data_IF_265916245745
#
_entry.id   IF_265916245745
#
_cell.length_a   1.000
_cell.length_b   1.000
_cell.length_c   1.000
_cell.angle_alpha   90.00
_cell.angle_beta   90.00
_cell.angle_gamma   90.00
#
_symmetry.space_group_name_H-M   'P 1'
#
loop_
_entity.id
_entity.type
_entity.pdbx_description
1 polymer ?
#
# COMPACT_ATOMS: atom_id res chain seq x y z
N UNK A 1 -2.69 -32.13 8.13
CA UNK A 1 -4.23 -31.82 8.31
C UNK A 1 -5.16 -32.13 7.58
N UNK A 2 -6.47 -32.12 7.73
CA UNK A 2 -7.45 -32.80 6.54
C UNK A 2 -7.85 -31.30 6.16
N UNK A 3 -8.04 -30.96 4.75
CA UNK A 3 -8.27 -30.54 4.03
C UNK A 3 -9.85 -29.34 4.86
N UNK A 4 -10.42 -30.44 5.42
CA UNK A 4 -11.81 -29.57 6.42
C UNK A 4 -10.93 -28.50 7.22
N UNK A 5 -10.17 -28.99 8.37
CA UNK A 5 -9.64 -28.65 9.19
C UNK A 5 -8.80 -27.41 9.04
N UNK A 6 -7.79 -26.98 7.65
CA UNK A 6 -6.97 -26.03 7.37
C UNK A 6 -8.75 -25.02 6.92
N UNK A 7 -9.54 -25.22 6.37
CA UNK A 7 -10.16 -24.40 5.87
C UNK A 7 -11.11 -24.00 7.15
N UNK A 8 -11.85 -24.80 7.90
CA UNK A 8 -12.00 -24.27 9.49
C UNK A 8 -11.12 -23.29 10.24
N UNK A 9 -9.74 -23.56 10.13
CA UNK A 9 -8.44 -22.55 10.48
C UNK A 9 -8.57 -21.45 9.67
N UNK A 10 -8.83 -21.42 8.42
CA UNK A 10 -8.99 -20.13 7.95
C UNK A 10 -9.75 -19.60 8.21
N UNK A 11 -11.23 -19.95 8.12
CA UNK A 11 -12.35 -19.20 8.65
C UNK A 11 -11.89 -18.44 10.19
N UNK A 12 -11.49 -19.07 11.35
CA UNK A 12 -11.13 -18.84 12.58
C UNK A 12 -10.25 -17.66 12.23
N UNK A 13 -9.13 -18.11 11.52
CA UNK A 13 -8.12 -16.57 11.15
C UNK A 13 -8.82 -15.70 10.25
N UNK A 14 -9.66 -15.59 9.58
CA UNK A 14 -10.21 -14.43 8.91
C UNK A 14 -11.04 -13.58 10.25
N UNK A 15 -11.94 -14.45 11.39
CA UNK A 15 -12.49 -13.42 12.36
C UNK A 15 -11.25 -12.63 13.04
N UNK A 16 -10.38 -13.40 13.41
CA UNK A 16 -9.03 -13.05 14.16
C UNK A 16 -8.83 -11.79 13.43
N UNK A 17 -8.59 -11.88 12.21
CA UNK A 17 -8.51 -10.80 12.09
C UNK A 17 -9.39 -9.40 11.28
N UNK A 18 -10.56 -9.61 11.25
CA UNK A 18 -11.57 -8.89 12.01
C UNK A 18 -11.75 -8.27 13.03
N UNK A 19 -11.41 -9.21 14.03
CA UNK A 19 -11.08 -8.29 15.53
C UNK A 19 -10.12 -7.51 16.03
N UNK A 20 -9.32 -7.69 14.85
CA UNK A 20 -8.02 -7.11 15.17
C UNK A 20 -7.99 -5.59 14.56
N UNK A 21 -8.57 -5.62 13.55
CA UNK A 21 -8.93 -4.23 12.90
C UNK A 21 -10.26 -3.23 13.69
N UNK A 22 -10.74 -4.65 14.07
CA UNK A 22 -12.10 -3.71 15.05
C UNK A 22 -11.35 -3.31 16.37
N UNK A 23 -10.43 -3.84 17.30
CA UNK A 23 -9.50 -3.67 18.18
C UNK A 23 -8.77 -2.65 17.93
N UNK A 24 -7.91 -2.15 16.68
CA UNK A 24 -7.28 -1.31 16.84
C UNK A 24 -8.18 -0.09 16.38
N UNK A 25 -9.54 0.32 16.16
CA UNK A 25 -10.32 1.27 15.85
C UNK A 25 -10.65 2.12 17.32
N UNK A 26 -10.22 1.46 18.69
CA UNK A 26 -10.44 2.02 19.66
C UNK A 26 -9.33 1.98 20.28
N UNK A 27 -8.72 3.01 21.10
CA UNK A 27 -7.65 3.46 21.65
C UNK A 27 -7.50 2.05 23.19
N UNK A 28 -8.62 2.12 23.80
CA UNK A 28 -8.40 1.17 25.16
C UNK A 28 -8.24 -0.31 24.76
N UNK A 29 -9.15 -0.80 23.34
CA UNK A 29 -8.74 -1.86 22.66
C UNK A 29 -7.98 -2.16 22.33
N UNK A 30 -6.95 -1.43 22.00
CA UNK A 30 -5.71 -1.06 20.53
C UNK A 30 -5.00 -2.40 21.12
N UNK A 31 -4.38 -2.74 22.07
CA UNK A 31 -3.55 -3.71 22.35
C UNK A 31 -4.00 -5.58 22.14
N UNK A 32 -5.47 -5.19 22.38
CA UNK A 32 -6.10 -6.63 22.64
C UNK A 32 -6.33 -6.77 20.83
N UNK A 33 -6.98 -5.97 20.15
CA UNK A 33 -6.53 -5.38 18.58
C UNK A 33 -5.02 -6.72 18.04
N UNK A 34 -4.04 -5.78 18.35
CA UNK A 34 -2.78 -6.22 18.05
C UNK A 34 -2.63 -7.79 18.78
N UNK A 35 -3.27 -8.43 19.31
CA UNK A 35 -2.79 -9.59 20.03
C UNK A 35 -3.77 -10.74 18.67
N UNK A 36 -5.23 -10.39 18.94
CA UNK A 36 -6.17 -10.80 17.74
C UNK A 36 -5.31 -11.14 16.06
N UNK A 37 -4.39 -10.38 16.21
CA UNK A 37 -3.72 -10.13 14.92
C UNK A 37 -2.61 -10.97 14.65
N UNK A 38 -1.57 -11.16 15.97
CA UNK A 38 -0.95 -12.05 16.27
C UNK A 38 -1.51 -13.20 16.07
N UNK A 39 -2.32 -13.76 16.43
CA UNK A 39 -3.17 -14.99 16.55
C UNK A 39 -3.47 -15.47 15.65
N UNK A 40 -4.68 -14.70 14.94
CA UNK A 40 -4.78 -15.04 13.65
C UNK A 40 -3.79 -15.45 12.86
N UNK A 41 -2.29 -14.85 12.57
CA UNK A 41 -1.19 -14.93 11.39
C UNK A 41 -0.70 -16.18 12.09
N UNK A 42 -0.48 -16.79 13.31
CA UNK A 42 -0.60 -17.77 13.95
C UNK A 42 -1.11 -19.06 13.10
N UNK A 43 -2.47 -19.22 13.67
CA UNK A 43 -3.57 -19.89 12.80
C UNK A 43 -3.07 -20.61 11.50
N UNK A 44 -3.30 -19.26 10.50
CA UNK A 44 -2.77 -19.17 9.14
C UNK A 44 -1.59 -19.61 9.09
N UNK A 45 -0.65 -19.23 9.40
CA UNK A 45 0.38 -20.50 9.10
C UNK A 45 1.00 -21.19 9.41
N UNK A 46 0.39 -21.89 10.90
CA UNK A 46 0.11 -23.19 11.51
C UNK A 46 -0.56 -24.11 10.36
N UNK A 47 -1.95 -23.54 10.00
CA UNK A 47 -2.83 -24.61 9.00
C UNK A 47 -2.19 -24.29 7.42
N UNK A 48 -1.41 -23.89 7.16
CA UNK A 48 -0.89 -23.75 5.47
C UNK A 48 0.33 -25.04 5.51
N UNK A 49 1.40 -24.34 6.84
CA UNK A 49 2.79 -25.16 6.81
C UNK A 49 2.29 -26.80 6.88
N UNK A 50 1.07 -26.95 7.77
CA UNK A 50 0.64 -28.59 8.39
C UNK A 50 -0.61 -28.74 7.40
N UNK A 51 -0.54 -28.41 6.24
CA UNK A 51 -1.95 -28.69 5.53
C UNK A 51 -1.61 -29.81 4.51
N UNK A 52 -2.48 -30.61 3.64
CA UNK A 52 -1.90 -32.11 3.01
C UNK A 52 -1.33 -31.59 1.61
N UNK A 53 -1.18 -30.48 1.35
CA UNK A 53 -0.28 -30.11 0.08
C UNK A 53 1.15 -29.16 0.27
N UNK A 54 1.37 -29.23 1.50
CA UNK A 54 2.54 -28.73 2.19
C UNK A 54 3.88 -29.41 1.65
N UNK A 55 5.01 -29.28 0.61
CA UNK A 55 6.39 -29.97 0.15
C UNK A 55 7.11 -28.89 0.71
N UNK A 56 8.09 -29.09 1.23
CA UNK A 56 9.39 -28.17 0.82
C UNK A 56 9.60 -27.91 2.13
N UNK A 57 8.72 -27.63 3.25
CA UNK A 57 8.42 -27.30 4.75
C UNK A 57 9.88 -26.91 5.14
N UNK A 58 10.89 -27.45 5.01
CA UNK A 58 12.94 -27.06 5.38
C UNK A 58 12.45 -25.25 4.68
N UNK A 59 12.38 -25.27 3.18
CA UNK A 59 12.69 -24.50 2.35
C UNK A 59 11.70 -22.78 3.05
N UNK A 60 10.56 -23.42 2.78
CA UNK A 60 9.74 -22.53 3.74
C UNK A 60 10.57 -22.15 5.41
N UNK A 61 10.32 -22.72 6.13
CA UNK A 61 10.67 -22.71 7.76
C UNK A 61 12.06 -21.12 6.79
N UNK A 62 13.04 -21.70 6.51
CA UNK A 62 14.37 -20.96 6.51
C UNK A 62 14.09 -19.34 5.50
N UNK A 63 13.10 -19.58 4.66
CA UNK A 63 12.52 -18.35 4.22
C UNK A 63 11.83 -17.29 5.05
N UNK A 64 11.14 -18.02 6.29
CA UNK A 64 10.16 -17.03 7.01
C UNK A 64 11.32 -16.83 8.16
N UNK A 65 12.39 -17.77 8.92
CA UNK A 65 13.29 -17.42 9.26
C UNK A 65 14.18 -15.89 8.86
N UNK A 66 14.57 -15.76 7.43
CA UNK A 66 15.53 -15.07 7.64
C UNK A 66 14.08 -13.86 7.34
N UNK A 67 13.38 -13.66 6.39
CA UNK A 67 11.76 -12.70 6.36
C UNK A 67 12.12 -12.08 7.56
N UNK A 68 11.56 -13.19 8.63
CA UNK A 68 11.39 -12.49 10.16
C UNK A 68 12.20 -11.96 10.79
N UNK A 69 13.90 -12.28 10.54
CA UNK A 69 14.59 -12.18 11.24
C UNK A 69 15.11 -10.54 11.06
N UNK A 70 14.79 -10.31 9.43
CA UNK A 70 14.94 -8.84 8.83
C UNK A 70 14.01 -8.16 9.28
N UNK A 71 12.81 -8.44 9.32
CA UNK A 71 11.67 -7.74 9.83
C UNK A 71 11.93 -6.61 11.10
N UNK A 72 12.12 -8.06 11.80
CA UNK A 72 12.35 -7.91 13.24
C UNK A 72 13.15 -6.89 13.96
N UNK A 73 14.54 -7.07 12.75
CA UNK A 73 15.86 -6.10 13.29
C UNK A 73 15.30 -4.50 12.94
N UNK A 74 14.69 -4.23 11.51
CA UNK A 74 14.29 -3.01 10.75
C UNK A 74 13.36 -2.54 11.77
N UNK A 75 11.89 -3.73 12.21
CA UNK A 75 11.04 -2.61 12.90
C UNK A 75 11.29 -2.69 14.49
N UNK A 76 12.14 -3.04 15.07
CA UNK A 76 13.26 -2.63 15.98
C UNK A 76 14.50 -1.38 16.30
N UNK A 77 14.79 -0.90 15.00
CA UNK A 77 15.93 0.43 14.94
C UNK A 77 15.48 1.34 14.29
N UNK A 78 14.04 1.43 13.76
CA UNK A 78 13.51 2.80 13.10
C UNK A 78 12.77 3.65 13.89
N UNK A 79 13.35 4.94 13.84
CA UNK A 79 12.54 5.96 14.26
C UNK A 79 11.70 6.17 14.33
N UNK A 80 10.27 6.50 15.56
CA UNK A 80 8.86 6.43 15.19
C UNK A 80 8.33 7.80 13.77
N UNK A 81 9.76 8.57 13.62
CA UNK A 81 9.55 9.73 12.72
C UNK A 81 9.70 9.33 11.06
N UNK A 82 10.78 7.91 10.89
CA UNK A 82 10.73 6.74 10.00
C UNK A 82 9.53 6.17 9.79
N UNK A 83 8.26 6.21 9.95
CA UNK A 83 7.35 5.03 10.10
C UNK A 83 6.38 4.79 9.20
N UNK A 84 6.44 6.23 8.34
CA UNK A 84 6.08 6.62 7.10
C UNK A 84 6.32 5.78 6.18
N UNK A 85 8.02 5.82 6.18
CA UNK A 85 8.63 5.36 5.23
C UNK A 85 9.33 3.73 5.10
N UNK A 86 9.18 3.18 6.45
CA UNK A 86 9.14 2.00 7.02
C UNK A 86 8.04 0.90 6.36
N UNK A 87 6.52 1.62 6.45
CA UNK A 87 5.19 1.27 6.00
C UNK A 87 5.17 1.37 4.57
N UNK A 88 5.76 2.10 3.70
CA UNK A 88 5.78 2.11 2.46
C UNK A 88 6.71 1.12 2.06
N UNK A 89 7.65 0.95 2.08
CA UNK A 89 8.63 -0.51 1.99
C UNK A 89 8.24 -1.58 1.75
N UNK A 90 7.57 -1.72 3.26
CA UNK A 90 6.79 -2.88 3.46
C UNK A 90 5.45 -3.58 2.57
N UNK A 91 4.75 -2.24 2.22
CA UNK A 91 4.02 -3.11 0.97
C UNK A 91 4.50 -3.20 -0.32
N UNK A 92 5.72 -2.95 -0.47
CA UNK A 92 6.79 -3.31 -1.68
C UNK A 92 6.97 -4.75 -1.49
N UNK A 93 7.53 -5.49 -0.71
CA UNK A 93 7.61 -7.12 -0.53
C UNK A 93 5.83 -7.75 -0.42
N UNK A 94 4.71 -7.18 -0.46
CA UNK A 94 3.39 -7.65 -0.49
C UNK A 94 2.89 -7.61 -2.17
N UNK A 95 3.39 -6.75 -2.92
CA UNK A 95 3.03 -6.44 -4.29
C UNK A 95 4.30 -7.40 -4.78
N UNK A 96 5.65 -7.40 -4.86
CA UNK A 96 6.91 -8.39 -5.07
C UNK A 96 6.18 -9.76 -4.80
N UNK A 97 5.74 -10.64 -3.87
CA UNK A 97 5.18 -11.44 -2.83
C UNK A 97 3.77 -12.38 -4.18
N UNK A 98 2.93 -11.14 -4.47
CA UNK A 98 2.11 -11.06 -5.39
C UNK A 98 2.60 -11.68 -6.71
N UNK A 99 3.37 -11.19 -7.29
CA UNK A 99 3.76 -11.03 -8.82
C UNK A 99 4.80 -12.33 -8.55
N UNK A 100 5.64 -12.65 -7.55
CA UNK A 100 6.18 -14.39 -7.57
C UNK A 100 4.75 -15.09 -7.68
N UNK A 101 4.16 -14.75 -6.86
CA UNK A 101 3.26 -16.23 -6.65
C UNK A 101 2.08 -16.28 -7.92
N UNK A 102 1.53 -15.15 -8.52
CA UNK A 102 1.34 -15.27 -10.44
C UNK A 102 1.72 -15.92 -11.01
N UNK A 103 3.61 -15.65 -11.02
CA UNK A 103 4.57 -16.35 -12.21
C UNK A 103 4.32 -18.08 -11.79
N UNK A 104 4.42 -18.34 -10.26
CA UNK A 104 4.28 -19.75 -9.91
C UNK A 104 3.23 -20.46 -9.92
N UNK A 105 1.84 -19.29 -9.76
CA UNK A 105 0.47 -20.47 -10.00
C UNK A 105 0.18 -20.74 -11.90
N UNK A 106 1.11 -19.04 -12.54
CA UNK A 106 1.17 -19.82 -14.51
C UNK A 106 2.10 -21.09 -14.54
N UNK A 107 3.14 -21.25 -14.04
CA UNK A 107 3.93 -22.43 -14.37
C UNK A 107 3.34 -24.05 -13.99
N UNK A 108 2.48 -23.65 -12.82
CA UNK A 108 2.08 -24.73 -11.61
C UNK A 108 0.76 -25.10 -11.92
N UNK A 109 -0.04 -24.63 -12.95
CA UNK A 109 -1.38 -24.18 -13.17
C UNK A 109 -2.37 -25.71 -12.62
N UNK A 110 -2.96 -24.89 -12.00
CA UNK A 110 -4.07 -25.74 -11.06
C UNK A 110 -5.09 -26.63 -12.56
N UNK A 111 -4.92 -28.13 -12.66
CA UNK A 111 -5.86 -28.90 -13.14
C UNK A 111 -7.44 -27.82 -13.31
N UNK A 112 -7.93 -27.57 -14.34
CA UNK A 112 -8.79 -26.48 -14.39
C UNK A 112 -10.11 -27.70 -15.13
N UNK A 113 -11.24 -27.85 -14.47
CA UNK A 113 -12.43 -28.59 -15.20
C UNK A 113 -13.21 -28.55 -16.29
N UNK A 114 -13.07 -26.81 -16.23
CA UNK A 114 -13.50 -26.48 -17.35
C UNK A 114 -13.17 -25.51 -17.99
N UNK A 115 -13.13 -24.69 -19.35
CA UNK A 115 -12.28 -24.28 -20.22
C UNK A 115 -12.64 -22.42 -19.37
N UNK A 116 -13.89 -22.63 -19.03
CA UNK A 116 -14.21 -21.08 -18.34
C UNK A 116 -13.54 -20.88 -16.83
N UNK A 117 -13.09 -22.38 -15.72
CA UNK A 117 -12.31 -21.70 -15.18
C UNK A 117 -10.55 -21.79 -15.47
N UNK A 118 -10.39 -22.11 -16.67
CA UNK A 118 -8.83 -22.01 -17.25
C UNK A 118 -8.88 -20.61 -17.49
N UNK A 119 -9.96 -19.90 -18.13
CA UNK A 119 -10.07 -18.63 -18.61
C UNK A 119 -9.87 -17.63 -17.03
N UNK A 120 -10.78 -17.74 -16.33
CA UNK A 120 -10.84 -16.97 -14.80
C UNK A 120 -9.69 -17.07 -14.33
N UNK A 121 -9.01 -18.40 -14.17
CA UNK A 121 -7.63 -18.28 -13.56
C UNK A 121 -6.63 -17.68 -14.19
N UNK A 122 -6.34 -17.32 -15.67
CA UNK A 122 -5.50 -16.91 -16.54
C UNK A 122 -5.64 -15.21 -15.91
N UNK A 123 -7.16 -14.75 -15.70
CA UNK A 123 -7.10 -13.84 -16.11
C UNK A 123 -7.13 -13.21 -14.26
N UNK A 124 -6.91 -13.60 -13.30
CA UNK A 124 -7.12 -13.32 -11.66
C UNK A 124 -5.50 -13.38 -11.73
N UNK A 125 -4.60 -14.57 -12.41
CA UNK A 125 -2.93 -14.59 -12.68
C UNK A 125 -2.67 -12.99 -12.86
N UNK A 126 -3.42 -12.79 -14.22
CA UNK A 126 -2.65 -11.52 -14.89
C UNK A 126 -2.87 -10.19 -13.99
N UNK A 127 -4.42 -9.97 -13.26
CA UNK A 127 -5.04 -8.81 -12.47
C UNK A 127 -3.89 -8.79 -11.26
N UNK A 128 -3.68 -9.96 -10.84
CA UNK A 128 -2.82 -10.16 -9.60
C UNK A 128 -1.35 -9.71 -9.79
N UNK A 129 -0.70 -10.01 -10.95
CA UNK A 129 0.60 -9.13 -11.38
C UNK A 129 0.87 -8.45 -11.56
N UNK A 130 -0.05 -7.45 -12.32
CA UNK A 130 -0.10 -6.34 -12.85
C UNK A 130 -0.64 -5.53 -11.02
N UNK A 131 -1.41 -5.48 -10.46
CA UNK A 131 -1.34 -4.88 -9.17
C UNK A 131 -0.24 -5.03 -8.25
N UNK A 132 -0.01 -6.28 -8.43
CA UNK A 132 1.40 -6.28 -7.34
C UNK A 132 2.56 -5.89 -7.84
N UNK A 133 3.14 -5.72 -9.08
CA UNK A 133 3.89 -4.92 -9.78
C UNK A 133 4.16 -3.63 -9.42
N UNK A 134 2.61 -2.95 -10.02
CA UNK A 134 2.51 -1.54 -9.58
C UNK A 134 2.95 -1.03 -8.35
N UNK A 135 2.20 -1.85 -7.38
CA UNK A 135 2.33 -1.93 -6.06
C UNK A 135 3.60 -1.54 -5.23
N UNK A 136 4.20 -2.60 -6.22
CA UNK A 136 5.97 -2.63 -5.69
C UNK A 136 6.68 -1.91 -6.04
N UNK A 137 6.78 -1.15 -7.69
CA UNK A 137 7.28 0.17 -7.72
C UNK A 137 6.91 1.02 -7.09
N UNK A 138 5.88 1.51 -7.11
CA UNK A 138 5.22 2.96 -6.15
C UNK A 138 5.50 2.86 -4.99
N UNK A 139 5.63 1.42 -4.22
CA UNK A 139 5.91 1.58 -2.62
C UNK A 139 7.80 2.11 -2.53
N UNK A 140 8.32 1.27 -3.12
CA UNK A 140 9.76 2.03 -3.51
C UNK A 140 10.17 2.84 -4.27
N UNK A 141 9.30 3.93 -4.91
CA UNK A 141 9.49 5.15 -5.01
C UNK A 141 9.05 6.12 -3.79
N UNK A 142 7.68 6.02 -3.20
CA UNK A 142 7.55 6.53 -1.99
C UNK A 142 8.19 6.64 -1.05
N UNK A 143 8.81 5.39 -0.41
CA UNK A 143 9.58 4.52 0.60
C UNK A 143 10.75 5.83 0.39
N UNK A 144 11.38 6.09 -1.51
CA UNK A 144 12.66 6.25 -1.69
C UNK A 144 12.35 7.86 -1.61
N UNK A 145 11.51 8.45 -1.89
CA UNK A 145 10.65 10.18 -1.67
C UNK A 145 10.75 10.21 -0.13
N UNK A 146 10.38 9.33 0.71
CA UNK A 146 10.24 9.71 2.10
C UNK A 146 11.36 10.01 2.83
N UNK A 147 12.54 8.93 2.17
CA UNK A 147 13.60 8.84 2.96
C UNK A 147 14.55 9.93 2.90
N UNK A 148 14.54 10.79 1.30
CA UNK A 148 15.36 12.12 0.42
C UNK A 148 16.06 11.61 -0.57
N UNK A 149 15.98 10.07 -0.82
CA UNK A 149 17.27 9.25 -1.60
C UNK A 149 16.54 10.05 -2.95
N UNK A 150 15.13 10.06 -2.92
CA UNK A 150 14.82 10.66 -4.54
C UNK A 150 14.12 12.14 -4.40
N UNK A 151 14.04 12.79 -5.20
CA UNK A 151 13.79 14.38 -5.39
C UNK A 151 12.16 14.39 -4.88
N UNK A 152 11.12 14.75 -3.62
CA UNK A 152 10.28 15.22 -3.30
C UNK A 152 8.94 15.87 -4.49
N UNK A 153 10.32 16.78 -5.32
CA UNK A 153 9.55 17.48 -6.38
C UNK A 153 8.65 16.29 -7.29
N UNK A 154 7.48 16.74 -7.80
CA UNK A 154 7.01 16.15 -8.48
C UNK A 154 7.42 16.11 -9.86
N UNK A 155 7.55 14.53 -10.27
CA UNK A 155 8.06 14.22 -11.96
C UNK A 155 7.21 14.74 -12.84
N UNK A 156 7.55 15.76 -13.56
CA UNK A 156 6.59 16.30 -14.87
C UNK A 156 7.38 15.70 -15.78
N UNK A 157 7.06 14.70 -16.45
CA UNK A 157 7.47 14.61 -17.97
C UNK A 157 5.81 14.77 -19.06
N UNK A 158 6.23 15.24 -20.45
CA UNK A 158 5.32 15.62 -21.18
C UNK A 158 4.27 15.11 -21.67
N UNK A 159 2.79 14.92 -21.54
CA UNK A 159 1.74 14.23 -21.75
C UNK A 159 2.03 13.14 -20.73
N UNK A 160 2.40 13.13 -19.39
CA UNK A 160 2.25 12.26 -18.21
C UNK A 160 1.11 11.47 -18.48
N UNK A 161 -0.02 12.10 -18.55
CA UNK A 161 -1.26 11.22 -18.63
C UNK A 161 -1.81 10.73 -19.69
N UNK A 162 -1.28 11.16 -21.15
CA UNK A 162 -1.26 9.63 -21.89
C UNK A 162 -0.16 9.11 -22.15
N UNK A 163 1.03 9.15 -21.28
CA UNK A 163 1.90 8.09 -20.82
C UNK A 163 0.92 6.32 -19.93
N UNK A 164 0.84 7.75 -19.00
CA UNK A 164 -0.25 6.78 -17.92
C UNK A 164 -1.09 5.58 -18.66
N UNK A 165 -2.31 6.48 -19.66
CA UNK A 165 -3.15 5.82 -20.56
C UNK A 165 -2.81 4.99 -21.16
N UNK A 166 -1.65 5.16 -21.94
CA UNK A 166 -1.10 4.70 -22.79
C UNK A 166 -0.32 3.32 -22.21
N UNK A 167 -0.28 3.04 -20.89
CA UNK A 167 0.13 1.67 -20.27
C UNK A 167 -0.71 1.02 -19.92
N UNK A 168 -1.69 1.63 -19.38
CA UNK A 168 -3.33 0.92 -19.55
C UNK A 168 -3.74 0.26 -20.23
N UNK A 169 -3.78 0.68 -21.38
CA UNK A 169 -4.37 0.32 -22.95
C UNK A 169 -3.65 -0.70 -23.20
N UNK A 170 -2.14 -0.65 -23.53
CA UNK A 170 -0.88 -1.67 -23.80
C UNK A 170 -1.50 -2.82 -23.16
N UNK A 171 -1.39 -2.53 -21.86
CA UNK A 171 -1.94 -3.87 -20.89
C UNK A 171 -3.19 -4.60 -21.11
N UNK A 172 -3.90 -3.64 -21.59
CA UNK A 172 -5.58 -4.19 -21.50
C UNK A 172 -5.16 -5.13 -23.05
N UNK A 173 -4.48 -4.47 -23.78
CA UNK A 173 -4.45 -5.56 -24.90
C UNK A 173 -3.45 -6.82 -25.30
N UNK A 174 -2.31 -6.40 -24.08
CA UNK A 174 -1.52 -7.60 -23.65
C UNK A 174 -1.95 -8.63 -23.14
N UNK A 175 -3.69 -8.68 -22.45
CA UNK A 175 -4.24 -9.30 -21.77
C UNK A 175 -5.13 -10.33 -23.36
N UNK A 176 -5.50 -9.75 -24.03
CA UNK A 176 -6.12 -10.35 -25.03
C UNK A 176 -5.11 -11.16 -25.89
N UNK A 177 -4.03 -10.81 -25.99
CA UNK A 177 -3.05 -12.09 -26.44
C UNK A 177 -2.84 -12.89 -25.36
N UNK A 178 -2.53 -12.81 -24.30
CA UNK A 178 -1.73 -13.32 -23.02
C UNK A 178 -3.09 -14.95 -22.59
N UNK A 179 -4.81 -14.38 -23.19
CA UNK A 179 -5.57 -14.93 -23.23
C UNK A 179 -6.13 -15.92 -24.12
N UNK A 180 -5.86 -15.72 -25.85
CA UNK A 180 -6.03 -16.29 -26.81
C UNK A 180 -4.52 -16.89 -26.97
N UNK A 181 -3.19 -16.41 -26.56
CA UNK A 181 -2.38 -17.79 -26.00
C UNK A 181 -1.70 -18.67 -24.89
N UNK A 182 -2.92 -18.79 -24.57
CA UNK A 182 -3.59 -20.05 -23.22
C UNK A 182 -2.85 -19.71 -22.27
N UNK A 183 -2.58 -18.46 -21.63
CA UNK A 183 -1.37 -18.17 -20.53
C UNK A 183 0.02 -18.15 -20.89
N UNK A 184 0.60 -17.69 -22.20
CA UNK A 184 1.47 -17.72 -22.44
C UNK A 184 2.34 -16.53 -21.62
N UNK A 185 3.86 -16.86 -20.91
CA UNK A 185 4.34 -16.10 -20.34
C UNK A 185 5.05 -14.72 -20.89
N UNK A 186 5.33 -14.75 -22.34
CA UNK A 186 5.89 -13.76 -23.11
C UNK A 186 4.65 -12.56 -23.06
N UNK A 187 3.41 -12.28 -23.09
CA UNK A 187 2.84 -11.43 -22.83
C UNK A 187 2.55 -10.98 -21.28
N UNK A 188 2.21 -12.32 -20.08
CA UNK A 188 2.64 -11.87 -19.07
C UNK A 188 4.13 -10.80 -18.45
N UNK A 189 5.16 -11.65 -18.96
CA UNK A 189 6.39 -10.90 -18.85
C UNK A 189 6.60 -9.09 -19.47
N UNK A 190 5.95 -9.09 -20.56
CA UNK A 190 6.14 -8.10 -21.18
C UNK A 190 4.91 -7.17 -20.36
N UNK A 191 3.69 -7.39 -19.91
CA UNK A 191 3.29 -6.59 -19.25
C UNK A 191 3.79 -6.06 -17.74
N UNK A 192 4.53 -7.35 -16.88
CA UNK A 192 4.71 -7.06 -15.82
C UNK A 192 5.54 -5.96 -15.98
N UNK A 193 6.84 -6.05 -16.87
CA UNK A 193 7.83 -4.82 -17.19
C UNK A 193 7.07 -3.39 -17.11
N UNK A 194 5.73 -3.35 -17.88
CA UNK A 194 5.09 -1.89 -18.17
C UNK A 194 4.82 -1.57 -16.99
N UNK A 195 4.23 -2.77 -16.12
CA UNK A 195 3.27 -2.48 -14.56
C UNK A 195 4.32 -1.79 -13.72
N UNK A 196 5.54 -2.23 -13.81
CA UNK A 196 6.78 -1.85 -13.19
C UNK A 196 6.87 -0.04 -13.39
N UNK A 197 7.20 0.21 -14.53
CA UNK A 197 7.31 1.34 -15.32
C UNK A 197 6.33 2.07 -15.04
N UNK A 198 4.92 1.92 -14.96
CA UNK A 198 3.71 2.74 -14.68
C UNK A 198 3.42 2.80 -13.30
N UNK A 199 3.70 1.83 -11.96
CA UNK A 199 3.76 2.14 -10.84
C UNK A 199 4.67 2.90 -10.28
N UNK A 200 6.04 2.95 -11.26
CA UNK A 200 7.43 4.00 -11.04
C UNK A 200 6.93 5.44 -11.26
N UNK A 201 6.11 5.78 -12.39
CA UNK A 201 6.17 6.98 -12.79
C UNK A 201 4.68 7.70 -12.50
N UNK A 202 3.71 6.37 -12.21
CA UNK A 202 2.44 6.81 -11.35
C UNK A 202 2.96 7.33 -9.91
N UNK A 203 3.91 7.14 -8.92
CA UNK A 203 4.33 8.04 -7.70
C UNK A 203 5.23 8.62 -8.10
N UNK A 204 6.16 8.69 -8.94
CA UNK A 204 7.07 9.15 -9.50
C UNK A 204 6.36 10.87 -9.49
N UNK A 205 5.40 10.71 -10.34
CA UNK A 205 4.89 12.08 -10.35
C UNK A 205 3.73 12.88 -9.28
N UNK A 206 4.10 12.20 -7.97
CA UNK A 206 2.86 12.64 -6.68
C UNK A 206 4.43 13.52 -6.18
N UNK A 207 3.92 14.53 -5.44
CA UNK A 207 4.68 15.42 -4.97
C UNK A 207 5.00 15.08 -3.35
N UNK A 208 5.92 15.13 -2.86
CA UNK A 208 6.62 14.71 -1.59
C UNK A 208 5.23 15.21 -0.21
N UNK A 209 4.69 16.27 -0.01
CA UNK A 209 3.57 16.89 0.47
C UNK A 209 2.31 15.79 0.96
N UNK A 210 2.33 14.91 -0.29
CA UNK A 210 1.24 14.18 -0.74
C UNK A 210 1.28 12.61 -0.36
N UNK A 211 2.79 12.82 0.03
CA UNK A 211 3.12 10.93 0.11
C UNK A 211 2.51 10.20 1.29
N UNK A 212 1.81 11.01 2.18
CA UNK A 212 1.18 10.11 3.49
C UNK A 212 0.01 9.86 2.62
N UNK A 213 -0.92 10.56 1.59
CA UNK A 213 -1.73 9.99 1.05
C UNK A 213 -1.57 8.66 0.11
N UNK A 214 -0.26 8.49 -0.49
CA UNK A 214 -0.06 7.76 -1.31
C UNK A 214 0.75 6.47 -0.91
N UNK A 215 1.17 6.50 0.06
CA UNK A 215 1.15 5.28 1.13
C UNK A 215 0.02 4.53 1.51
N UNK A 216 -1.10 5.41 2.48
CA UNK A 216 -1.88 4.58 2.13
C UNK A 216 -3.13 3.99 1.20
N UNK A 217 -2.82 4.91 0.06
CA UNK A 217 -3.56 3.83 -0.99
C UNK A 217 -2.61 2.94 -1.82
N UNK A 218 -1.42 2.60 -1.60
CA UNK A 218 -0.42 1.36 -1.81
C UNK A 218 -0.57 0.28 -0.85
N UNK A 219 -1.06 0.27 0.47
CA UNK A 219 -1.52 -0.28 1.63
C UNK A 219 -2.58 -0.86 0.92
N UNK A 220 -3.68 0.17 0.36
CA UNK A 220 -4.96 -0.43 -0.59
C UNK A 220 -4.91 -1.37 -1.42
N UNK A 221 -3.74 -0.90 -2.23
CA UNK A 221 -3.31 -2.02 -3.28
C UNK A 221 -2.60 -2.99 -3.56
N UNK A 222 -1.91 -3.26 -1.86
CA UNK A 222 -1.49 -4.07 -1.45
C UNK A 222 -2.35 -5.42 -0.52
N UNK A 223 -3.78 -4.69 -0.54
CA UNK A 223 -4.90 -5.28 -0.40
C UNK A 223 -5.47 -6.39 -1.01
N UNK A 224 -5.75 -5.39 -2.42
CA UNK A 224 -5.96 -5.73 -3.54
C UNK A 224 -5.64 -7.25 -4.51
N UNK A 225 -4.10 -7.37 -4.37
CA UNK A 225 -2.93 -8.08 -4.79
C UNK A 225 -3.13 -8.98 -4.07
N UNK A 226 -3.18 -9.50 -2.68
CA UNK A 226 -3.37 -9.80 -1.57
C UNK A 226 -4.69 -11.30 -1.95
N UNK A 227 -5.81 -10.19 -2.23
CA UNK A 227 -6.99 -11.01 -2.37
C UNK A 227 -6.85 -11.28 -3.71
N UNK A 228 -6.45 -10.86 -5.08
CA UNK A 228 -6.13 -11.52 -6.12
C UNK A 228 -5.40 -12.63 -6.23
N UNK A 229 -4.41 -12.91 -5.52
CA UNK A 229 -3.76 -13.96 -5.19
C UNK A 229 -4.32 -14.75 -3.91
N UNK A 230 -5.23 -14.63 -3.45
CA UNK A 230 -6.22 -15.31 -2.83
C UNK A 230 -7.25 -16.18 -3.85
N UNK A 231 -7.87 -15.45 -5.06
CA UNK A 231 -8.33 -15.88 -5.66
C UNK A 231 -7.51 -16.71 -6.61
N UNK A 232 -6.52 -16.52 -6.95
CA UNK A 232 -6.01 -17.29 -8.07
C UNK A 232 -5.15 -18.96 -7.24
N UNK A 233 -5.26 -18.95 -5.92
CA UNK A 233 -4.67 -19.77 -4.99
C UNK A 233 -6.40 -20.53 -4.36
N UNK A 234 -7.45 -20.20 -4.77
CA UNK A 234 -8.39 -20.66 -3.93
C UNK A 234 -8.74 -20.38 -2.44
N UNK A 235 -7.80 -19.63 -1.97
CA UNK A 235 -7.67 -19.73 -0.81
C UNK A 235 -8.55 -18.27 -0.18
N UNK A 236 -9.48 -18.55 0.68
CA UNK A 236 -10.33 -17.67 1.42
C UNK A 236 -10.33 -17.02 2.38
N UNK A 237 -8.81 -17.27 2.95
CA UNK A 237 -7.93 -16.13 3.96
C UNK A 237 -7.58 -15.16 3.20
N UNK A 238 -6.99 -15.51 2.02
CA UNK A 238 -6.41 -14.00 1.32
C UNK A 238 -7.40 -13.09 0.93
N UNK A 239 -8.59 -14.08 0.28
CA UNK A 239 -9.14 -13.06 -0.03
C UNK A 239 -10.21 -12.34 0.67
N UNK A 240 -10.38 -12.85 2.10
CA UNK A 240 -11.15 -12.32 3.45
C UNK A 240 -9.86 -10.96 3.69
N UNK A 241 -8.84 -11.08 4.07
CA UNK A 241 -7.74 -10.41 4.69
C UNK A 241 -7.07 -9.11 3.47
N UNK A 242 -6.72 -9.87 2.19
CA UNK A 242 -6.55 -8.98 1.08
C UNK A 242 -7.96 -7.90 1.17
N UNK A 243 -9.07 -8.35 0.88
CA UNK A 243 -10.40 -7.42 0.85
C UNK A 243 -10.91 -6.39 2.30
N UNK A 244 -10.29 -6.54 3.30
CA UNK A 244 -10.24 -6.06 4.84
C UNK A 244 -9.45 -4.97 4.37
N UNK A 245 -7.75 -4.80 4.03
CA UNK A 245 -6.94 -4.08 4.03
C UNK A 245 -7.26 -3.58 2.90
N UNK A 246 -7.60 -4.07 1.86
CA UNK A 246 -7.98 -3.14 0.54
C UNK A 246 -8.82 -1.90 0.62
N UNK A 247 -10.28 -2.59 1.27
CA UNK A 247 -11.03 -1.05 1.93
C UNK A 247 -10.69 -0.48 2.67
N UNK A 248 -10.27 -0.83 3.93
CA UNK A 248 -9.31 -0.10 4.70
C UNK A 248 -8.77 1.02 4.42
N UNK A 249 -7.52 0.54 3.18
CA UNK A 249 -6.94 2.01 2.92
C UNK A 249 -7.30 2.52 1.73
N UNK A 250 -8.34 1.85 1.11
CA UNK A 250 -9.38 2.79 0.50
C UNK A 250 -9.62 4.01 0.86
N UNK A 251 -10.38 3.43 2.14
CA UNK A 251 -11.30 4.61 3.33
C UNK A 251 -10.36 5.23 3.78
N UNK A 252 -9.56 5.81 4.43
CA UNK A 252 -8.05 6.04 4.92
C UNK A 252 -7.73 6.81 4.08
N UNK A 253 -7.05 6.24 2.74
CA UNK A 253 -6.86 7.21 1.60
C UNK A 253 -7.85 8.49 1.70
N UNK A 254 -9.38 8.21 1.78
CA UNK A 254 -10.31 9.03 1.16
C UNK A 254 -10.24 10.08 2.21
N UNK A 255 -10.35 9.50 3.48
CA UNK A 255 -10.33 10.66 4.92
C UNK A 255 -9.01 11.46 4.88
N UNK A 256 -7.95 11.20 4.51
CA UNK A 256 -6.77 11.87 4.60
C UNK A 256 -7.01 12.82 3.39
N UNK A 257 -7.05 12.62 2.20
CA UNK A 257 -7.56 13.42 0.72
C UNK A 257 -8.66 14.72 1.77
N UNK A 258 -9.67 14.33 2.11
CA UNK A 258 -10.84 15.27 3.12
C UNK A 258 -10.09 16.37 3.81
N UNK A 259 -9.15 15.22 5.08
CA UNK A 259 -8.50 16.11 5.96
C UNK A 259 -7.72 17.34 5.54
N UNK A 260 -7.19 16.96 4.15
CA UNK A 260 -6.23 18.15 3.53
C UNK A 260 -6.92 19.06 2.82
N UNK A 261 -8.29 18.81 2.76
CA UNK A 261 -8.97 19.45 1.88
C UNK A 261 -8.69 19.43 0.21
N UNK A 262 -7.99 18.16 -0.34
CA UNK A 262 -7.40 18.15 -1.84
C UNK A 262 -8.38 17.01 -1.85
N UNK A 263 -8.77 16.97 -3.71
CA UNK A 263 -9.52 15.53 -3.79
C UNK A 263 -8.62 14.52 -4.08
N UNK A 264 -9.12 13.21 -3.78
CA UNK A 264 -8.47 12.21 -4.11
C UNK A 264 -8.08 11.97 -5.65
N UNK A 265 -9.12 12.84 -6.54
CA UNK A 265 -8.74 12.77 -8.37
C UNK A 265 -6.93 13.85 -8.19
N UNK A 266 -7.22 15.04 -7.77
CA UNK A 266 -6.22 15.58 -7.97
C UNK A 266 -4.83 15.36 -7.19
N UNK A 267 -5.08 14.17 -6.17
CA UNK A 267 -3.77 13.68 -5.63
C UNK A 267 -3.08 12.57 -6.21
N UNK A 268 -3.36 11.52 -6.52
CA UNK A 268 -3.63 10.45 -7.63
C UNK A 268 -3.39 11.38 -8.98
N UNK A 269 -3.47 12.35 -9.96
CA UNK A 269 -3.18 12.75 -10.88
C UNK A 269 -2.25 13.88 -11.01
N UNK A 270 -1.59 13.87 -9.80
CA UNK A 270 -0.36 14.92 -9.57
C UNK A 270 -0.54 15.99 -9.55
N UNK A 271 -1.17 16.82 -9.04
CA UNK A 271 -1.56 18.16 -9.68
C UNK A 271 -2.46 18.59 -10.68
N UNK A 272 -3.73 17.61 -11.01
CA UNK A 272 -4.99 18.01 -12.09
C UNK A 272 -5.78 19.04 -10.79
N UNK A 273 -6.18 19.80 -11.34
CA UNK A 273 -6.98 21.17 -10.28
C UNK A 273 -6.41 21.64 -9.46
N UNK A 274 -5.03 21.99 -9.45
CA UNK A 274 -5.19 23.50 -8.65
C UNK A 274 -3.99 24.55 -9.60
N UNK A 275 -4.95 24.26 -10.91
CA UNK A 275 -5.36 26.03 -10.93
C UNK A 275 -6.28 26.75 -10.16
N UNK A 276 -5.41 27.19 -8.78
CA UNK A 276 -5.88 28.00 -7.82
C UNK A 276 -5.86 29.10 -8.64
N UNK A 277 -6.50 29.76 -9.79
CA UNK A 277 -7.03 30.76 -10.35
C UNK A 277 -6.41 32.03 -9.04
N UNK A 278 -5.84 32.67 -8.64
CA UNK A 278 -5.25 33.74 -7.92
C UNK A 278 -6.39 34.48 -8.64
N UNK A 279 -7.28 34.53 -8.87
CA UNK A 279 -8.13 35.77 -9.20
C UNK A 279 -8.84 36.13 -7.45
N UNK A 280 -7.71 37.17 -7.12
CA UNK A 280 -7.89 37.20 -5.97
C UNK A 280 -6.56 37.98 -5.49
N UNK A 281 -6.23 39.14 -5.89
CA UNK A 281 -4.95 39.96 -5.35
C UNK A 281 -5.21 40.11 -3.57
N UNK A 282 -5.43 39.21 -3.08
CA UNK A 282 -4.77 38.82 -1.72
C UNK A 282 -3.50 40.06 -1.48
N UNK A 283 -3.61 41.09 -1.19
CA UNK A 283 -2.48 41.65 -1.00
C UNK A 283 -2.63 41.13 0.79
N UNK A 284 -1.11 40.62 1.53
CA UNK A 284 -0.98 40.60 2.57
C UNK A 284 -1.70 41.33 3.62
N UNK A 285 -2.53 41.18 4.17
CA UNK A 285 -3.28 42.65 4.95
C UNK A 285 -3.00 42.31 6.26
N UNK A 286 -1.85 43.06 6.57
CA UNK A 286 -1.41 43.47 8.05
C UNK A 286 -0.34 43.46 8.52
N UNK A 287 0.30 43.98 9.34
CA UNK A 287 1.66 44.02 9.81
C UNK A 287 2.51 42.35 10.50
N UNK A 288 3.19 42.01 10.47
CA UNK A 288 3.60 41.11 10.77
C UNK A 288 4.23 41.24 12.50
N UNK A 289 3.81 40.69 13.77
CA UNK A 289 4.58 41.04 15.09
C UNK A 289 5.57 39.50 15.21
N UNK A 290 7.05 40.55 15.44
CA UNK A 290 7.97 39.28 15.84
C UNK A 290 7.52 39.77 17.78
N UNK A 291 8.18 38.51 18.53
CA UNK A 291 7.89 38.38 19.84
C UNK A 291 9.07 37.78 20.27
N UNK A 292 9.71 38.22 21.47
CA UNK A 292 10.81 36.87 22.20
C UNK A 292 10.26 36.15 22.92
N UNK A 293 11.31 35.44 23.12
CA UNK A 293 11.05 33.44 24.34
C UNK A 293 10.30 34.44 25.21
N UNK A 294 11.03 35.47 25.95
CA UNK A 294 10.65 36.06 27.07
C UNK A 294 9.26 36.22 27.22
N UNK A 295 8.59 37.58 26.48
CA UNK A 295 7.71 37.80 26.23
C UNK A 295 6.72 37.10 26.28
N UNK A 296 6.83 36.05 25.27
CA UNK A 296 5.80 34.59 25.17
C UNK A 296 5.68 33.97 26.34
N UNK A 297 6.75 33.80 27.21
CA UNK A 297 6.85 33.31 28.78
C UNK A 297 5.96 33.95 29.38
N UNK A 298 6.17 35.27 29.50
CA UNK A 298 5.03 36.15 30.37
C UNK A 298 3.58 36.02 29.90
N UNK A 299 3.34 36.26 28.48
CA UNK A 299 2.56 35.69 28.12
C UNK A 299 1.52 34.52 28.27
N UNK A 300 2.29 33.31 28.53
CA UNK A 300 1.70 32.49 29.11
C UNK A 300 1.68 32.26 30.08
N UNK A 301 2.28 32.89 31.29
CA UNK A 301 2.62 32.70 32.32
C UNK A 301 0.96 33.37 32.86
N UNK A 302 0.45 34.35 31.90
CA UNK A 302 -0.41 35.04 32.77
C UNK A 302 -2.00 34.90 31.98
N UNK A 303 -1.94 33.51 31.08
CA UNK A 303 -2.85 33.08 30.45
C UNK A 303 -3.75 32.13 31.69
N UNK A 304 -4.85 31.27 30.99
CA UNK A 304 -5.69 30.84 31.80
C UNK A 304 -5.71 29.52 31.28
N UNK A 305 -5.75 29.77 29.93
CA UNK A 305 -6.13 28.47 29.38
C UNK A 305 -5.33 28.67 28.01
N UNK A 306 -4.73 27.51 27.90
CA UNK A 306 -3.67 27.57 26.23
C UNK A 306 -3.50 26.14 25.35
N UNK A 307 -3.87 26.58 23.90
CA UNK A 307 -3.99 25.23 23.03
C UNK A 307 -2.65 25.92 22.62
N UNK A 308 -1.78 24.34 22.28
CA UNK A 308 -0.61 24.55 21.54
C UNK A 308 -1.05 23.59 20.40
N UNK A 309 -0.91 24.00 19.09
CA UNK A 309 -1.22 23.50 17.78
C UNK A 309 0.67 23.22 17.64
N UNK A 310 1.23 21.44 17.61
CA UNK A 310 1.99 21.47 16.93
C UNK A 310 2.07 21.53 15.89
N UNK A 311 2.72 21.75 14.97
CA UNK A 311 3.11 21.92 13.26
C UNK A 311 4.40 20.55 13.32
N UNK A 312 4.44 19.02 12.16
CA UNK A 312 5.24 19.02 11.89
C UNK A 312 6.51 19.80 10.89
N UNK A 313 7.62 20.01 11.53
CA UNK A 313 9.05 20.75 10.87
C UNK A 313 9.57 19.29 9.92
N UNK A 314 9.10 19.83 8.49
CA UNK A 314 9.88 18.92 7.70
C UNK A 314 11.38 19.05 7.50
N UNK A 315 11.91 18.21 7.45
CA UNK A 315 13.75 18.09 7.05
C UNK A 315 14.29 19.18 6.40
N UNK A 316 12.98 19.57 5.30
CA UNK A 316 13.64 20.38 3.89
C UNK A 316 12.51 21.69 4.23
N UNK A 317 13.67 22.61 4.26
CA UNK A 317 13.27 24.58 4.24
C UNK A 317 12.41 24.66 5.48
N UNK A 318 13.01 25.47 6.29
CA UNK A 318 12.13 26.32 7.21
C UNK A 318 11.55 27.59 7.21
N UNK A 319 10.49 27.48 7.12
CA UNK A 319 9.45 28.31 6.86
C UNK A 319 7.92 27.91 7.56
N UNK A 320 7.73 28.46 8.77
CA UNK A 320 6.59 28.33 9.72
C UNK A 320 5.37 29.02 9.06
N UNK A 321 4.40 29.06 8.51
CA UNK A 321 3.11 29.84 7.87
C UNK A 321 2.21 28.90 8.94
N UNK A 322 1.92 29.98 10.35
CA UNK A 322 0.75 29.41 11.45
C UNK A 322 0.00 30.54 10.83
N UNK A 323 -1.26 30.28 10.74
CA UNK A 323 -2.56 31.07 11.11
C UNK A 323 -2.89 31.01 12.47
#
# INVERSE_FOLDING_TARGET
MSAGLVQAAYIVAAVFFILSLAGLSKQESARSGNYYGIIGMAIALIATIFGPHSEGIVWIVIAMVIGGGIGIHYAKKVEMTEMPELVAILHSFVGMAAVLVGYNSLLDAPEAATHAEHVIHLVEVYLGVFIGAVTFTGSVVAFGKLRGIISSSPLNLPHKHKLNLAAIVVSAWLMNIYLNGDGSLFPLFIMTLIAFAFGYHLVASIGGADMPVVVSMLNSYSGWAAAAAGFMLANDLLIVTGALVGSSGAILSYIMCKAMNRSFISVIAGGFGQEVSTEGTGEEYGEHRESSAEEVAEMLKNSKSVIITRIRHGRSSGSVSGA
#
